data_IF_990821249194
#
_entry.id   IF_990821249194
#
_cell.length_a   1.000
_cell.length_b   1.000
_cell.length_c   1.000
_cell.angle_alpha   90.00
_cell.angle_beta   90.00
_cell.angle_gamma   90.00
#
_symmetry.space_group_name_H-M   'P 1'
#
loop_
_entity.id
_entity.type
_entity.pdbx_description
1 polymer ?
#
# COMPACT_ATOMS: atom_id res chain seq x y z
N UNK A 1 -6.23 -20.43 4.34
CA UNK A 1 -6.14 -18.89 4.83
C UNK A 1 -4.53 -18.18 5.04
N UNK A 2 -3.41 -18.02 5.08
CA UNK A 2 -2.45 -17.69 5.46
C UNK A 2 -2.87 -16.54 6.35
N UNK A 3 -2.07 -15.66 7.33
CA UNK A 3 -2.48 -14.58 8.36
C UNK A 3 -1.15 -14.26 9.05
N UNK A 4 -0.32 -13.44 8.16
CA UNK A 4 0.92 -12.95 9.72
C UNK A 4 0.29 -12.56 10.90
N UNK A 5 0.15 -12.63 11.81
CA UNK A 5 0.15 -12.29 13.25
C UNK A 5 0.82 -11.03 13.80
N UNK A 6 0.81 -10.50 14.63
CA UNK A 6 1.46 -9.13 15.29
C UNK A 6 3.10 -10.01 15.72
N UNK A 7 2.77 -11.22 15.87
CA UNK A 7 3.89 -11.81 16.80
C UNK A 7 5.05 -12.32 15.32
N UNK A 8 4.96 -11.57 13.89
CA UNK A 8 5.92 -11.71 13.30
C UNK A 8 7.25 -10.60 12.87
N UNK A 9 8.20 -11.12 12.73
CA UNK A 9 9.34 -10.27 13.07
C UNK A 9 9.08 -9.30 12.14
N UNK A 10 8.79 -9.30 10.98
CA UNK A 10 8.55 -8.36 9.72
C UNK A 10 7.22 -7.56 9.67
N UNK A 11 6.56 -7.86 10.94
CA UNK A 11 5.13 -6.65 11.50
C UNK A 11 5.90 -5.45 11.93
N UNK A 12 5.64 -4.17 11.34
CA UNK A 12 6.09 -3.07 11.19
C UNK A 12 5.41 -2.32 12.38
N UNK A 13 3.80 -2.76 12.69
CA UNK A 13 3.19 -1.94 13.90
C UNK A 13 2.26 -0.83 13.00
N UNK A 14 1.30 0.02 13.34
CA UNK A 14 0.51 0.56 12.92
C UNK A 14 1.32 1.83 12.42
N UNK A 15 0.81 2.05 11.35
CA UNK A 15 1.28 3.46 11.30
C UNK A 15 0.37 4.44 10.38
N UNK A 16 0.63 5.69 10.76
CA UNK A 16 -0.57 7.08 9.53
C UNK A 16 -0.44 5.83 8.16
N UNK A 17 -1.27 6.55 7.36
CA UNK A 17 -1.84 6.27 5.84
C UNK A 17 -0.85 6.93 5.23
N UNK A 18 -0.33 8.16 5.53
CA UNK A 18 0.48 8.71 5.22
C UNK A 18 2.28 8.26 4.90
N UNK A 19 2.46 7.67 6.13
CA UNK A 19 3.82 7.56 5.95
C UNK A 19 3.70 5.94 5.57
N UNK A 20 2.87 5.45 5.63
CA UNK A 20 3.03 3.84 4.88
C UNK A 20 3.32 4.36 3.44
N UNK A 21 2.09 4.82 2.88
CA UNK A 21 2.13 5.45 1.48
C UNK A 21 3.82 5.40 1.13
N UNK A 22 4.47 6.39 1.99
CA UNK A 22 5.93 6.97 1.63
C UNK A 22 6.73 5.98 1.81
N UNK A 23 6.42 5.16 2.71
CA UNK A 23 7.23 4.15 2.38
C UNK A 23 6.96 2.98 1.23
N UNK A 24 6.14 2.82 0.83
CA UNK A 24 5.60 1.74 -0.32
C UNK A 24 6.31 3.21 -1.31
N UNK A 25 6.22 4.23 -1.29
CA UNK A 25 6.79 5.00 -2.77
C UNK A 25 8.42 5.05 -3.15
N UNK A 26 9.02 4.54 -1.78
CA UNK A 26 9.87 4.54 -2.03
C UNK A 26 10.46 2.65 -1.98
N UNK A 27 9.69 1.54 -1.96
CA UNK A 27 10.29 0.35 -1.33
C UNK A 27 10.30 -0.42 -2.98
N UNK A 28 11.43 -1.18 -2.93
CA UNK A 28 11.35 -1.47 -4.31
C UNK A 28 12.05 -3.27 -4.06
N UNK A 29 11.20 -4.52 -4.94
CA UNK A 29 11.99 -5.59 -4.16
C UNK A 29 12.58 -6.34 -5.47
N UNK A 30 12.41 -7.85 -5.79
CA UNK A 30 12.79 -8.63 -6.60
C UNK A 30 11.53 -8.91 -7.65
N UNK A 31 10.49 -8.37 -7.03
CA UNK A 31 9.04 -8.16 -7.73
C UNK A 31 8.89 -6.99 -8.29
N UNK A 32 9.33 -6.23 -7.96
CA UNK A 32 9.33 -4.53 -8.84
C UNK A 32 9.23 -3.39 -7.60
N UNK A 33 8.18 -2.58 -8.06
CA UNK A 33 8.16 -1.72 -7.15
C UNK A 33 6.89 -1.69 -6.17
N UNK A 34 6.76 -1.51 -4.62
CA UNK A 34 5.84 -1.55 -3.78
C UNK A 34 4.50 -0.94 -4.63
N UNK A 35 5.13 0.39 -5.03
CA UNK A 35 3.77 1.43 -5.71
C UNK A 35 2.67 0.38 -6.23
N UNK A 36 3.52 -0.42 -7.26
CA UNK A 36 2.91 -1.06 -8.68
C UNK A 36 2.47 -1.98 -7.82
N UNK A 37 2.24 -2.99 -6.67
CA UNK A 37 1.59 -3.45 -6.14
C UNK A 37 0.16 -3.39 -5.52
N UNK A 38 0.27 -1.97 -4.67
CA UNK A 38 -0.72 -1.28 -4.16
C UNK A 38 -1.62 -0.80 -4.93
N UNK A 39 -1.38 -0.53 -6.24
CA UNK A 39 -1.82 -0.09 -7.66
C UNK A 39 -3.22 -0.91 -8.24
N UNK A 40 -2.32 -2.14 -8.22
CA UNK A 40 -2.87 -3.55 -8.99
C UNK A 40 -3.74 -3.76 -7.82
N UNK A 41 -3.27 -3.87 -6.90
CA UNK A 41 -4.68 -4.13 -5.60
C UNK A 41 -5.74 -3.31 -5.63
N UNK A 42 -5.26 -1.84 -5.48
CA UNK A 42 -6.41 -1.28 -5.39
C UNK A 42 -7.24 -1.65 -6.61
N UNK A 43 -6.85 -1.74 -7.81
CA UNK A 43 -7.51 -1.94 -9.08
C UNK A 43 -8.46 -2.87 -9.17
N UNK A 44 -7.69 -4.35 -8.29
CA UNK A 44 -8.67 -5.43 -8.87
C UNK A 44 -9.59 -5.66 -7.52
N UNK A 45 -9.70 -4.63 -6.10
CA UNK A 45 -10.87 -4.57 -4.86
C UNK A 45 -11.68 -3.58 -5.99
N UNK A 46 -11.55 -2.93 -6.92
CA UNK A 46 -12.48 -1.97 -7.08
C UNK A 46 -13.59 -2.48 -8.22
N UNK A 47 -12.68 -3.83 -9.00
CA UNK A 47 -13.29 -4.90 -9.99
C UNK A 47 -14.14 -5.72 -9.36
N UNK A 48 -13.59 -5.94 -8.35
CA UNK A 48 -14.77 -6.77 -7.34
C UNK A 48 -15.92 -6.84 -6.78
N UNK A 49 -15.61 -4.88 -6.35
CA UNK A 49 -16.89 -4.78 -5.87
C UNK A 49 -16.91 -4.08 -3.98
N UNK A 50 -15.27 -4.62 -3.80
CA UNK A 50 -14.79 -4.41 -2.71
C UNK A 50 -14.55 -3.30 -1.88
N UNK A 51 -15.35 -2.74 -0.77
CA UNK A 51 -15.05 -1.64 0.41
C UNK A 51 -13.89 -1.94 1.02
N UNK A 52 -12.60 -1.28 0.80
CA UNK A 52 -11.29 -1.61 1.37
C UNK A 52 -10.74 -0.04 1.59
N UNK A 53 -11.67 0.77 2.32
CA UNK A 53 -11.32 2.10 3.28
C UNK A 53 -9.66 2.26 3.16
N UNK A 54 -8.98 1.74 3.80
CA UNK A 54 -7.54 1.76 4.18
C UNK A 54 -6.64 1.55 3.17
N UNK A 55 -6.79 0.73 2.29
CA UNK A 55 -6.07 0.46 1.02
C UNK A 55 -6.41 1.33 -0.12
N UNK A 56 -7.70 1.80 -0.45
CA UNK A 56 -7.66 3.07 -0.97
C UNK A 56 -7.23 4.77 -0.30
N UNK A 57 -7.29 4.62 0.49
CA UNK A 57 -6.84 5.77 1.85
C UNK A 57 -5.12 6.08 1.25
N UNK A 58 -4.60 5.15 1.29
CA UNK A 58 -2.81 5.09 1.45
C UNK A 58 -2.80 4.78 -0.18
N UNK A 59 -3.43 4.42 -1.21
CA UNK A 59 -3.23 4.91 -2.50
C UNK A 59 -3.53 6.77 -2.85
N UNK A 60 -4.52 6.85 -2.54
CA UNK A 60 -4.86 8.56 -2.53
C UNK A 60 -3.37 9.45 -1.83
N UNK A 61 -2.73 8.73 -1.00
CA UNK A 61 -1.81 9.34 -0.58
C UNK A 61 -0.71 9.16 -1.05
N UNK A 62 0.12 7.72 -1.52
CA UNK A 62 0.60 7.35 -2.80
C UNK A 62 0.57 8.39 -3.90
N UNK A 63 -0.51 8.96 -4.53
CA UNK A 63 -0.61 9.17 -5.98
C UNK A 63 -0.30 10.69 -5.67
N UNK A 64 -1.04 11.43 -4.35
CA UNK A 64 -0.55 12.87 -3.96
C UNK A 64 0.99 13.24 -4.03
N UNK A 65 1.67 12.24 -3.23
CA UNK A 65 3.31 11.90 -3.12
C UNK A 65 4.10 12.24 -4.27
N UNK A 66 3.29 11.16 -5.55
CA UNK A 66 3.88 11.19 -6.87
C UNK A 66 3.72 13.08 -7.73
N UNK A 67 2.56 12.97 -7.85
CA UNK A 67 2.16 14.57 -8.34
C UNK A 67 3.25 16.01 -7.43
N UNK A 68 3.43 15.70 -6.53
CA UNK A 68 4.60 16.62 -5.85
C UNK A 68 5.79 16.65 -6.31
N UNK A 69 6.25 16.02 -7.46
CA UNK A 69 7.77 15.50 -7.29
C UNK A 69 8.29 16.21 -8.96
N UNK A 70 7.06 16.54 -9.61
CA UNK A 70 7.19 17.16 -11.27
C UNK A 70 7.76 18.87 -10.74
#
# INVERSE_FOLDING_TARGET
MYIATEDNEAFLGHAPDADIARQIAGATGPSGANSEYLLRLADSLRKLGADCPHTFAIEDHLRSATEHRT
#
